data_IF_396598360584
#
_entry.id   IF_396598360584
#
_cell.length_a   1.000
_cell.length_b   1.000
_cell.length_c   1.000
_cell.angle_alpha   90.00
_cell.angle_beta   90.00
_cell.angle_gamma   90.00
#
_symmetry.space_group_name_H-M   'P 1'
#
loop_
_entity.id
_entity.type
_entity.pdbx_description
1 polymer ?
#
# COMPACT_ATOMS: atom_id res chain seq x y z
N UNK A 1 21.62 5.93 10.47
CA UNK A 1 20.53 5.48 9.82
C UNK A 1 20.45 4.09 10.22
N UNK A 2 19.05 3.14 10.54
CA UNK A 2 18.94 1.64 10.63
C UNK A 2 19.64 1.02 9.37
N UNK A 3 20.76 -0.13 9.73
CA UNK A 3 20.21 -0.52 8.20
C UNK A 3 19.86 -1.74 8.30
N UNK A 4 18.73 -1.63 7.55
CA UNK A 4 17.86 -2.64 6.93
C UNK A 4 18.37 -3.24 6.03
N UNK A 5 18.22 -5.00 6.31
CA UNK A 5 18.70 -5.91 5.36
C UNK A 5 17.52 -6.13 4.10
N UNK A 6 17.73 -6.49 3.39
CA UNK A 6 17.10 -6.60 2.04
C UNK A 6 15.83 -7.49 2.56
N UNK A 7 16.39 -9.29 2.98
CA UNK A 7 15.14 -9.99 3.02
C UNK A 7 14.68 -9.49 4.27
N UNK A 8 14.50 -8.27 5.15
CA UNK A 8 13.60 -7.66 6.29
C UNK A 8 12.81 -6.55 5.25
N UNK A 9 13.55 -5.75 4.21
CA UNK A 9 12.78 -4.67 2.97
C UNK A 9 11.83 -5.88 2.43
N UNK A 10 11.79 -6.68 2.15
CA UNK A 10 11.10 -7.52 0.66
C UNK A 10 10.02 -8.08 1.78
N UNK A 11 10.58 -8.60 2.82
CA UNK A 11 9.60 -9.19 3.68
C UNK A 11 8.06 -8.52 4.23
N UNK A 12 8.64 -7.75 4.57
CA UNK A 12 7.88 -6.71 5.44
C UNK A 12 7.07 -5.43 3.78
N UNK A 13 7.46 -5.97 2.86
CA UNK A 13 6.36 -4.93 1.63
C UNK A 13 5.36 -6.04 1.58
N UNK A 14 5.91 -7.50 1.20
CA UNK A 14 4.98 -8.57 1.12
C UNK A 14 3.48 -8.75 2.51
N UNK A 15 4.18 -8.40 3.58
CA UNK A 15 3.16 -8.78 4.46
C UNK A 15 2.34 -7.48 4.69
N UNK A 16 2.68 -6.19 4.25
CA UNK A 16 2.18 -4.81 4.06
C UNK A 16 1.23 -5.27 3.29
N UNK A 17 1.02 -5.49 2.02
CA UNK A 17 0.49 -5.48 0.85
C UNK A 17 -0.28 -6.61 0.97
N UNK A 18 -0.31 -8.00 1.42
CA UNK A 18 -1.01 -9.09 1.85
C UNK A 18 -1.99 -8.74 3.09
N UNK A 19 -2.23 -8.10 3.98
CA UNK A 19 -2.34 -7.42 4.97
C UNK A 19 -3.74 -6.70 4.18
N UNK A 20 -3.08 -5.36 2.83
CA UNK A 20 -4.54 -4.56 2.60
C UNK A 20 -5.08 -5.19 1.31
N UNK A 21 -4.32 -5.62 0.65
CA UNK A 21 -5.09 -6.06 -0.33
C UNK A 21 -6.57 -6.78 -0.82
N UNK A 22 -6.38 -7.93 0.45
CA UNK A 22 -7.57 -8.62 0.43
C UNK A 22 -9.02 -7.55 0.81
N UNK A 23 -8.79 -6.53 1.43
CA UNK A 23 -9.93 -5.63 1.86
C UNK A 23 -9.76 -4.67 0.32
N UNK A 24 -9.15 -4.78 -0.12
CA UNK A 24 -9.33 -3.42 -1.26
C UNK A 24 -9.88 -4.46 -2.21
N UNK A 25 -9.45 -5.31 -3.19
CA UNK A 25 -10.36 -6.38 -3.63
C UNK A 25 -11.54 -7.23 -3.45
N UNK A 26 -11.63 -7.47 -2.43
CA UNK A 26 -12.96 -8.48 -1.85
C UNK A 26 -13.71 -7.46 -0.66
N UNK A 27 -13.34 -6.79 0.11
CA UNK A 27 -13.99 -6.27 1.16
C UNK A 27 -14.75 -4.61 0.51
N UNK A 28 -13.90 -4.07 -0.17
CA UNK A 28 -14.46 -2.94 -0.30
C UNK A 28 -15.51 -2.80 -1.35
N UNK A 29 -15.19 -3.32 -2.54
CA UNK A 29 -16.35 -3.51 -3.42
C UNK A 29 -17.76 -3.79 -3.19
N UNK A 30 -18.35 -4.21 -1.81
CA UNK A 30 -19.57 -4.81 -1.39
C UNK A 30 -20.14 -3.51 -0.65
N UNK A 31 -19.35 -2.45 -0.37
CA UNK A 31 -19.65 -0.91 0.21
C UNK A 31 -19.39 -0.03 -0.71
N UNK A 32 -18.68 -0.09 -1.85
CA UNK A 32 -19.06 1.12 -2.79
C UNK A 32 -19.08 0.93 -4.03
N UNK A 33 -19.98 1.43 -4.62
CA UNK A 33 -20.03 1.14 -6.14
C UNK A 33 -19.63 1.83 -6.99
N UNK A 34 -19.55 3.13 -6.60
CA UNK A 34 -19.07 4.36 -7.25
C UNK A 34 -17.28 4.63 -7.35
N UNK A 35 -16.93 3.88 -9.06
CA UNK A 35 -15.59 3.94 -9.20
C UNK A 35 -14.51 5.13 -8.86
N UNK A 36 -14.82 5.87 -8.63
CA UNK A 36 -13.72 7.02 -8.11
C UNK A 36 -13.67 7.27 -6.73
N UNK A 37 -15.04 6.97 -6.21
CA UNK A 37 -15.11 6.77 -4.67
C UNK A 37 -14.12 5.14 -3.91
N UNK A 38 -14.33 4.51 -5.11
CA UNK A 38 -13.81 2.65 -4.79
C UNK A 38 -11.88 3.25 -4.73
N UNK A 39 -11.88 4.22 -5.85
CA UNK A 39 -9.95 4.23 -6.10
C UNK A 39 -9.78 5.20 -4.82
N UNK A 40 -10.54 6.39 -4.77
CA UNK A 40 -9.90 7.34 -3.63
C UNK A 40 -9.85 7.16 -2.09
N UNK A 41 -11.02 6.15 -1.95
CA UNK A 41 -11.10 5.11 -0.67
C UNK A 41 -9.93 4.06 -0.55
N UNK A 42 -10.09 3.14 -1.86
CA UNK A 42 -9.32 2.03 -1.75
C UNK A 42 -7.83 2.32 -1.48
N UNK A 43 -7.18 3.35 -2.09
CA UNK A 43 -5.53 3.82 -2.56
C UNK A 43 -5.32 4.70 -0.87
N UNK A 44 -5.80 5.38 -0.40
CA UNK A 44 -5.92 6.04 0.86
C UNK A 44 -5.85 4.89 1.75
N UNK A 45 -6.76 4.34 1.95
CA UNK A 45 -6.95 2.82 3.38
C UNK A 45 -5.42 2.08 2.98
N UNK A 46 -5.26 1.46 1.70
CA UNK A 46 -3.66 0.90 1.12
C UNK A 46 -2.82 1.92 2.28
N UNK A 47 -2.53 3.18 1.30
CA UNK A 47 -1.24 4.14 1.66
C UNK A 47 -1.01 4.17 3.25
N UNK A 48 -2.13 4.30 3.78
CA UNK A 48 -2.54 4.76 5.59
C UNK A 48 -2.05 3.33 6.47
N UNK A 49 -2.40 2.26 5.72
CA UNK A 49 -2.53 1.08 6.55
C UNK A 49 -0.90 0.14 6.75
N UNK A 50 -0.50 0.09 5.36
CA UNK A 50 1.08 0.26 4.86
C UNK A 50 2.16 0.79 5.69
N UNK A 51 1.52 2.10 5.79
CA UNK A 51 2.69 3.19 6.60
C UNK A 51 2.34 2.75 7.79
N UNK A 52 1.55 2.46 8.82
CA UNK A 52 1.56 1.81 10.08
C UNK A 52 2.22 0.24 10.10
N UNK A 53 2.06 -0.40 9.14
CA UNK A 53 2.89 -1.91 8.94
C UNK A 53 4.15 -1.62 9.18
N UNK A 54 4.34 -0.99 7.77
CA UNK A 54 6.36 -0.44 7.13
C UNK A 54 6.65 -0.31 8.39
N UNK A 55 5.60 0.66 9.51
CA UNK A 55 6.15 1.78 10.60
C UNK A 55 7.10 0.98 11.87
N UNK A 56 6.06 -0.38 11.51
CA UNK A 56 6.14 -1.48 13.26
C UNK A 56 7.15 -2.10 12.49
N UNK A 57 6.82 -2.91 11.29
CA UNK A 57 7.99 -3.99 11.06
C UNK A 57 9.54 -3.17 10.88
N UNK A 58 9.77 -2.15 10.39
CA UNK A 58 10.88 -1.21 10.35
C UNK A 58 11.79 -0.53 10.91
N UNK A 59 10.57 -0.17 11.71
CA UNK A 59 10.75 0.87 13.23
C UNK A 59 11.17 2.01 12.56
N UNK A 60 10.89 2.45 11.40
CA UNK A 60 11.51 3.71 11.36
C UNK A 60 9.81 4.78 11.17
N UNK A 61 10.50 5.89 11.12
CA UNK A 61 9.89 7.15 11.92
C UNK A 61 8.67 7.28 10.74
N UNK A 62 7.67 7.89 11.25
CA UNK A 62 5.61 7.36 10.47
C UNK A 62 6.21 8.53 9.20
N UNK A 63 6.91 9.76 8.88
CA UNK A 63 7.06 10.25 7.68
C UNK A 63 7.94 9.36 6.45
N UNK A 64 8.86 8.56 7.14
CA UNK A 64 9.57 7.86 5.98
C UNK A 64 8.38 6.83 5.76
N UNK A 65 7.91 5.98 6.44
CA UNK A 65 6.96 5.06 6.40
C UNK A 65 6.30 5.52 5.41
N UNK A 66 5.35 6.58 5.47
CA UNK A 66 4.27 7.43 4.78
C UNK A 66 4.81 7.37 3.40
N UNK A 67 5.87 8.03 3.13
CA UNK A 67 6.55 8.53 1.76
C UNK A 67 7.22 7.20 1.03
N UNK A 68 7.25 5.99 1.78
CA UNK A 68 7.48 4.57 1.41
C UNK A 68 6.45 4.38 0.78
N UNK A 69 5.44 3.80 1.52
CA UNK A 69 4.24 3.41 1.62
C UNK A 69 3.22 3.90 0.38
N UNK A 70 3.13 5.61 0.34
CA UNK A 70 2.77 5.85 -0.45
C UNK A 70 3.42 6.23 -2.49
N UNK A 71 4.97 5.88 -2.04
CA UNK A 71 5.94 5.82 -3.31
C UNK A 71 5.45 4.28 -3.86
N UNK A 72 4.96 3.25 -2.61
CA UNK A 72 4.76 2.06 -3.48
C UNK A 72 3.57 1.58 -4.23
N UNK A 73 2.41 2.21 -3.33
CA UNK A 73 1.18 2.37 -3.70
C UNK A 73 0.83 3.10 -5.23
N UNK A 74 1.75 4.31 -5.53
CA UNK A 74 1.55 5.40 -6.62
C UNK A 74 2.43 4.41 -7.61
N UNK A 75 3.31 3.69 -7.74
CA UNK A 75 4.11 2.65 -8.51
C UNK A 75 2.90 1.45 -8.90
N UNK A 76 2.21 0.93 -8.20
CA UNK A 76 1.52 -0.31 -8.65
C UNK A 76 0.24 0.13 -9.08
N UNK A 77 -0.12 1.38 -8.75
CA UNK A 77 -1.54 1.96 -9.38
C UNK A 77 -1.19 2.62 -10.84
N UNK A 78 0.31 3.29 -11.23
CA UNK A 78 0.62 3.40 -12.59
C UNK A 78 0.77 2.25 -12.97
N UNK A 79 1.57 1.48 -12.77
CA UNK A 79 1.43 -0.28 -13.19
C UNK A 79 0.30 -0.59 -13.75
N UNK A 80 -0.83 -0.56 -13.24
CA UNK A 80 -2.14 -0.91 -13.20
C UNK A 80 -2.92 0.17 -14.18
N UNK A 81 -2.77 1.06 -14.31
CA UNK A 81 -3.68 1.83 -15.68
C UNK A 81 -2.38 2.21 -16.80
N UNK A 82 -1.19 1.92 -16.70
CA UNK A 82 -0.41 0.87 -18.15
C UNK A 82 -0.73 -0.12 -18.63
N UNK A 83 -1.36 -1.06 -17.78
CA UNK A 83 -1.13 -2.09 -18.26
C UNK A 83 -2.64 -2.43 -18.98
N UNK A 84 -3.82 -1.10 -18.51
CA UNK A 84 -5.21 -1.10 -18.61
C UNK A 84 -5.47 -0.12 -19.78
N UNK A 85 -4.22 0.31 -20.34
CA UNK A 85 -4.47 1.45 -21.61
C UNK A 85 -4.81 0.48 -22.40
N UNK A 86 -5.61 0.98 -23.36
CA UNK A 86 -6.10 0.76 -25.02
C UNK A 86 -4.84 0.40 -25.70
#
# INVERSE_FOLDING_TARGET
MKNISLPQLVFTGIVASMATLPYLWFVLPNYIDQRIWYVIIGESFAVLMETFIIGAMLRVNLPKSFLSSLACNMVSFLTALLMNLP
#
